data_IF_022148248658
#
_entry.id   IF_022148248658
#
_cell.length_a   1.000
_cell.length_b   1.000
_cell.length_c   1.000
_cell.angle_alpha   90.00
_cell.angle_beta   90.00
_cell.angle_gamma   90.00
#
_symmetry.space_group_name_H-M   'P 1'
#
loop_
_entity.id
_entity.type
_entity.pdbx_description
1 polymer ?
#
# COMPACT_ATOMS: atom_id res chain seq x y z
N UNK A 1 25.42 -29.93 11.08
CA UNK A 1 24.12 -30.31 10.73
C UNK A 1 22.86 -29.38 10.31
N UNK A 2 22.95 -28.97 8.97
CA UNK A 2 21.82 -28.40 8.45
C UNK A 2 21.10 -29.04 7.51
N UNK A 3 20.22 -28.66 8.86
CA UNK A 3 18.84 -29.19 7.81
C UNK A 3 18.01 -28.99 7.07
N UNK A 4 17.49 -29.81 5.77
CA UNK A 4 17.39 -29.47 4.51
C UNK A 4 16.25 -28.44 4.80
N UNK A 5 16.34 -27.04 4.18
CA UNK A 5 15.22 -25.64 3.91
C UNK A 5 13.72 -27.11 3.17
N UNK A 6 12.59 -26.62 3.74
CA UNK A 6 11.38 -27.28 3.68
C UNK A 6 11.31 -26.98 1.87
N UNK A 7 11.10 -27.94 1.51
CA UNK A 7 10.65 -27.75 -0.16
C UNK A 7 9.31 -27.13 -0.43
N UNK A 8 9.15 -26.14 -0.94
CA UNK A 8 7.56 -25.36 -0.82
C UNK A 8 6.81 -26.09 -2.10
N UNK A 9 5.56 -26.51 -1.06
CA UNK A 9 4.64 -27.23 -2.20
C UNK A 9 3.93 -26.58 -3.22
N UNK A 10 4.34 -27.41 -4.30
CA UNK A 10 4.10 -26.48 -5.77
C UNK A 10 2.77 -25.37 -6.17
N UNK A 11 2.10 -25.49 -5.53
CA UNK A 11 0.51 -25.04 -5.46
C UNK A 11 0.47 -24.18 -4.32
N UNK A 12 1.31 -23.87 -2.97
CA UNK A 12 0.55 -22.94 -1.86
C UNK A 12 0.68 -21.51 -2.18
N UNK A 13 -0.12 -21.23 -1.42
CA UNK A 13 0.41 -19.28 -1.69
C UNK A 13 1.54 -18.88 -0.87
N UNK A 14 1.36 -17.86 -1.54
CA UNK A 14 2.67 -16.80 -0.87
C UNK A 14 2.55 -16.23 0.31
N UNK A 15 1.44 -15.98 0.58
CA UNK A 15 0.76 -15.82 1.84
C UNK A 15 -0.60 -16.12 2.19
N UNK A 16 -0.14 -17.16 3.16
CA UNK A 16 -2.10 -17.28 3.42
C UNK A 16 -2.23 -17.04 4.85
N UNK A 17 -3.47 -16.32 5.23
CA UNK A 17 -3.72 -16.04 6.31
C UNK A 17 -4.85 -16.60 6.64
N UNK A 18 -5.55 -17.34 7.79
CA UNK A 18 -6.91 -17.62 8.30
C UNK A 18 -7.12 -16.85 9.58
N UNK A 19 -8.58 -16.69 9.44
CA UNK A 19 -8.81 -16.63 11.00
C UNK A 19 -8.16 -15.85 11.81
N UNK A 20 -7.91 -14.52 11.82
CA UNK A 20 -6.26 -13.92 12.07
C UNK A 20 -7.05 -13.06 13.19
N UNK A 21 -6.66 -13.10 14.61
CA UNK A 21 -7.34 -12.13 15.68
C UNK A 21 -6.05 -12.03 16.15
N UNK A 22 -5.82 -10.65 16.49
CA UNK A 22 -5.12 -9.82 17.26
C UNK A 22 -6.23 -9.03 18.68
N UNK A 23 -5.81 -8.60 19.60
CA UNK A 23 -6.22 -7.97 21.08
C UNK A 23 -4.87 -7.61 21.87
N UNK A 24 -4.86 -6.59 22.02
CA UNK A 24 -3.61 -5.96 22.74
C UNK A 24 -4.19 -5.85 23.93
N UNK A 25 -2.75 -5.73 25.15
CA UNK A 25 -3.38 -6.07 26.30
C UNK A 25 -4.14 -5.09 26.67
N UNK A 26 -4.41 -3.36 26.07
CA UNK A 26 -4.76 -2.43 26.50
C UNK A 26 -6.24 -3.01 26.36
N UNK A 27 -6.69 -4.34 25.51
CA UNK A 27 -7.81 -4.58 25.33
C UNK A 27 -8.57 -4.03 23.86
N UNK A 28 -7.97 -3.40 23.50
CA UNK A 28 -8.12 -3.09 21.72
C UNK A 28 -7.72 -4.50 21.00
N UNK A 29 -8.57 -4.63 19.95
CA UNK A 29 -9.11 -5.37 18.97
C UNK A 29 -9.11 -5.02 18.11
N UNK A 30 -7.85 -5.42 17.51
CA UNK A 30 -7.39 -4.44 15.85
C UNK A 30 -7.36 -5.36 14.78
N UNK A 31 -7.67 -6.91 15.10
CA UNK A 31 -7.95 -7.86 13.54
C UNK A 31 -9.08 -8.57 14.47
N UNK A 32 -9.97 -9.15 13.87
CA UNK A 32 -11.87 -9.93 14.28
C UNK A 32 -11.66 -10.72 13.14
N UNK A 33 -10.73 -11.68 13.02
CA UNK A 33 -10.61 -13.03 11.88
C UNK A 33 -10.76 -12.31 10.39
N UNK A 34 -9.44 -11.90 10.46
CA UNK A 34 -8.58 -11.29 8.97
C UNK A 34 -8.42 -12.96 8.42
N UNK A 35 -9.07 -12.96 7.26
CA UNK A 35 -8.51 -14.16 6.08
C UNK A 35 -8.14 -13.60 4.64
N UNK A 36 -7.12 -14.34 4.25
CA UNK A 36 -6.98 -13.66 2.56
C UNK A 36 -5.43 -14.60 2.27
N UNK A 37 -5.88 -14.59 1.02
CA UNK A 37 -4.34 -15.44 0.05
C UNK A 37 -3.88 -14.42 -0.74
N UNK A 38 -2.66 -14.56 -0.93
CA UNK A 38 -1.59 -13.86 -1.87
C UNK A 38 -0.98 -15.02 -2.75
N UNK A 39 -1.22 -15.41 -3.81
CA UNK A 39 -0.77 -16.40 -5.00
C UNK A 39 0.84 -15.78 -5.54
N UNK A 40 1.69 -16.83 -5.50
CA UNK A 40 2.96 -16.59 -6.08
C UNK A 40 3.44 -15.89 -7.09
N UNK A 41 4.22 -14.56 -7.26
CA UNK A 41 4.65 -14.24 -8.40
C UNK A 41 3.05 -12.82 -8.52
N UNK A 42 2.67 -12.76 -7.07
CA UNK A 42 1.26 -11.51 -7.25
C UNK A 42 1.82 -10.32 -7.23
N UNK A 43 2.05 -9.22 -7.82
CA UNK A 43 1.61 -7.89 -6.89
C UNK A 43 0.07 -7.33 -6.47
N UNK A 44 -0.05 -7.59 -4.79
CA UNK A 44 -0.98 -7.63 -4.06
C UNK A 44 -1.42 -6.30 -3.22
N UNK A 45 -2.40 -5.48 -3.55
CA UNK A 45 -2.42 -4.00 -2.49
C UNK A 45 -2.89 -4.63 -1.17
N UNK A 46 -2.53 -4.39 -0.03
CA UNK A 46 -3.35 -4.10 0.82
C UNK A 46 -4.20 -2.95 1.11
N UNK A 47 -5.45 -2.35 1.17
CA UNK A 47 -5.78 -0.72 1.17
C UNK A 47 -6.67 -0.97 2.80
N UNK A 48 -6.79 0.34 3.21
CA UNK A 48 -7.64 0.50 3.87
C UNK A 48 -7.71 1.59 4.98
N UNK A 49 -8.07 2.14 5.92
CA UNK A 49 -8.28 3.94 6.19
C UNK A 49 -6.68 3.52 7.55
N UNK A 50 -6.53 4.69 8.30
CA UNK A 50 -6.00 4.58 9.05
C UNK A 50 -6.38 4.15 10.13
N UNK A 51 -5.99 3.12 11.29
CA UNK A 51 -6.75 2.08 12.40
C UNK A 51 -7.30 1.13 11.80
N UNK A 52 -7.39 0.89 10.19
CA UNK A 52 -7.75 -0.53 10.08
C UNK A 52 -7.11 -1.87 10.51
N UNK A 53 -5.96 -1.61 10.63
CA UNK A 53 -5.61 -3.10 11.27
C UNK A 53 -4.32 -3.02 10.12
N UNK A 54 -3.94 -2.46 9.03
CA UNK A 54 -2.55 -2.83 8.09
C UNK A 54 -1.56 -2.91 8.89
N UNK A 55 -1.33 -2.25 9.50
CA UNK A 55 0.08 -2.10 10.48
C UNK A 55 0.30 -3.64 11.50
N UNK A 56 -0.99 -3.51 11.98
CA UNK A 56 -0.82 -4.99 12.99
C UNK A 56 -1.08 -5.92 11.89
N UNK A 57 -1.50 -6.31 10.89
CA UNK A 57 -1.76 -7.59 9.74
C UNK A 57 -0.27 -7.90 9.72
N UNK A 58 0.69 -6.76 8.97
CA UNK A 58 1.87 -6.56 8.66
C UNK A 58 3.11 -6.77 9.66
N UNK A 59 2.65 -6.47 10.60
CA UNK A 59 3.17 -6.70 11.89
C UNK A 59 3.55 -7.98 12.46
N UNK A 60 2.20 -8.70 12.12
CA UNK A 60 1.70 -10.55 12.18
C UNK A 60 2.68 -10.76 11.67
N UNK A 61 2.87 -10.89 10.10
CA UNK A 61 3.03 -11.87 8.88
C UNK A 61 4.86 -11.40 8.94
N UNK A 62 4.96 -10.12 9.57
CA UNK A 62 6.65 -10.21 9.60
C UNK A 62 7.14 -10.65 10.85
N UNK A 63 6.76 -11.41 11.75
CA UNK A 63 7.15 -11.72 13.07
C UNK A 63 7.43 -10.50 14.54
N UNK A 64 7.31 -9.18 14.04
CA UNK A 64 6.93 -8.31 15.09
C UNK A 64 6.04 -7.89 15.97
N UNK A 65 4.93 -8.68 15.77
CA UNK A 65 3.43 -8.46 16.32
C UNK A 65 3.28 -9.98 16.61
N UNK A 66 2.51 -10.42 17.86
CA UNK A 66 2.43 -11.91 18.39
C UNK A 66 0.79 -11.91 17.86
N UNK A 67 0.51 -12.76 16.84
CA UNK A 67 -0.89 -13.21 17.23
C UNK A 67 -1.67 -13.22 18.18
N UNK A 68 -2.81 -13.49 18.81
CA UNK A 68 -3.70 -13.74 19.61
C UNK A 68 -4.10 -14.88 19.07
N UNK A 69 -4.77 -15.39 17.88
CA UNK A 69 -5.04 -16.55 17.38
C UNK A 69 -5.43 -16.40 15.71
N UNK A 70 -5.34 -17.88 15.06
CA UNK A 70 -5.27 -17.72 13.72
C UNK A 70 -4.24 -18.39 13.40
N UNK A 71 -4.36 -18.42 12.00
CA UNK A 71 -3.07 -18.61 11.64
C UNK A 71 -2.76 -18.21 10.48
N UNK A 72 -0.73 -17.87 10.35
CA UNK A 72 -0.46 -17.78 9.28
C UNK A 72 1.00 -18.36 8.27
N UNK A 73 0.97 -18.69 7.15
CA UNK A 73 1.96 -19.68 6.74
C UNK A 73 2.65 -18.49 5.17
N UNK A 74 3.56 -19.03 4.82
CA UNK A 74 4.32 -17.88 4.38
C UNK A 74 4.91 -19.32 3.21
N UNK A 75 4.71 -19.12 1.93
CA UNK A 75 5.05 -20.42 1.03
C UNK A 75 5.00 -21.83 1.28
N UNK A 76 3.58 -21.78 2.63
CA UNK A 76 3.18 -22.91 3.49
C UNK A 76 4.13 -23.38 4.46
N UNK A 77 5.09 -22.57 4.51
CA UNK A 77 5.47 -22.45 6.07
C UNK A 77 5.23 -21.94 7.56
N UNK A 78 4.55 -22.53 8.31
CA UNK A 78 3.43 -21.92 9.19
C UNK A 78 4.55 -20.98 10.06
N UNK A 79 4.31 -19.61 10.12
CA UNK A 79 4.81 -18.62 11.09
C UNK A 79 5.04 -19.19 12.72
N UNK A 80 4.09 -20.10 13.28
CA UNK A 80 4.05 -20.79 14.48
C UNK A 80 5.38 -21.40 15.08
N UNK A 81 5.28 -22.63 14.19
CA UNK A 81 5.95 -23.35 14.40
C UNK A 81 7.28 -23.34 13.06
N UNK A 82 7.21 -23.02 12.53
CA UNK A 82 8.63 -22.52 11.66
C UNK A 82 9.15 -21.20 11.13
N UNK A 83 9.08 -20.35 12.38
CA UNK A 83 8.95 -18.73 12.28
C UNK A 83 10.68 -18.67 11.83
N UNK A 84 11.52 -19.44 12.03
CA UNK A 84 12.64 -19.13 11.16
C UNK A 84 13.31 -19.22 9.49
N UNK A 85 12.61 -20.30 9.56
CA UNK A 85 12.21 -20.72 8.12
C UNK A 85 11.08 -19.76 7.10
N UNK A 86 10.20 -19.44 7.69
CA UNK A 86 9.18 -18.00 7.27
C UNK A 86 10.05 -16.51 7.03
N UNK A 87 10.65 -16.28 8.02
CA UNK A 87 10.92 -14.89 7.74
C UNK A 87 12.33 -14.67 6.82
N UNK A 88 12.98 -15.97 6.39
CA UNK A 88 14.21 -16.25 5.49
C UNK A 88 13.37 -15.90 4.35
N UNK A 89 11.82 -16.32 4.17
CA UNK A 89 11.34 -15.97 2.72
C UNK A 89 10.89 -14.76 2.50
N UNK A 90 10.53 -13.95 3.39
CA UNK A 90 10.27 -12.70 3.64
C UNK A 90 11.27 -11.52 3.68
N UNK A 91 11.23 -10.53 3.00
CA UNK A 91 11.76 -9.12 3.02
C UNK A 91 10.44 -8.18 3.41
N UNK A 92 11.13 -7.10 4.53
CA UNK A 92 9.90 -6.25 5.10
C UNK A 92 10.53 -5.08 4.94
N UNK A 93 10.02 -3.71 3.98
CA UNK A 93 10.87 -1.83 4.32
C UNK A 93 9.56 -1.71 4.59
N UNK A 94 9.78 -1.06 6.17
CA UNK A 94 8.91 -0.36 6.52
C UNK A 94 8.49 0.89 6.11
N UNK A 95 7.61 2.13 6.52
CA UNK A 95 7.08 2.76 6.52
C UNK A 95 8.08 3.71 6.94
N UNK A 96 9.00 3.90 7.96
CA UNK A 96 9.74 4.70 8.68
C UNK A 96 11.55 4.57 8.02
N UNK A 97 12.25 5.24 8.01
CA UNK A 97 13.96 4.90 7.60
C UNK A 97 14.32 4.25 8.85
N UNK A 98 14.79 2.83 9.13
CA UNK A 98 15.14 2.38 10.04
C UNK A 98 17.15 1.99 9.56
N UNK A 99 17.71 2.65 9.02
CA UNK A 99 19.20 2.23 8.89
C UNK A 99 19.93 3.27 9.53
N UNK A 100 21.08 3.22 9.89
CA UNK A 100 21.91 4.24 10.32
C UNK A 100 22.39 5.18 9.30
N UNK A 101 22.00 6.09 9.69
CA UNK A 101 22.59 7.36 8.39
C UNK A 101 23.94 7.93 8.24
N UNK A 102 24.60 7.49 9.39
CA UNK A 102 26.10 7.71 9.40
C UNK A 102 26.95 6.63 8.47
N UNK A 103 26.49 5.66 8.09
CA UNK A 103 26.84 4.31 7.24
C UNK A 103 26.78 4.45 5.74
N UNK A 104 27.54 4.10 5.04
CA UNK A 104 27.42 3.86 3.34
C UNK A 104 26.39 3.36 3.23
N UNK A 105 25.81 3.09 2.08
CA UNK A 105 24.74 2.38 1.13
C UNK A 105 25.77 0.92 1.17
N UNK A 106 26.60 1.12 0.49
CA UNK A 106 26.73 -0.57 0.47
C UNK A 106 27.21 -0.76 1.82
N UNK A 107 28.02 -0.59 2.51
CA UNK A 107 28.18 -1.41 3.96
C UNK A 107 27.14 -1.42 4.82
N UNK A 108 25.83 -0.50 4.44
CA UNK A 108 24.41 -0.86 5.41
C UNK A 108 23.63 -2.28 4.68
N UNK A 109 24.06 -2.63 3.16
CA UNK A 109 23.91 -3.68 2.61
C UNK A 109 24.84 -5.25 3.03
N UNK A 110 25.56 -4.39 3.00
CA UNK A 110 26.87 -6.03 3.33
C UNK A 110 26.72 -6.21 5.00
N UNK A 111 26.15 -5.19 5.83
CA UNK A 111 26.53 -5.54 7.05
C UNK A 111 25.11 -6.40 7.26
N UNK A 112 23.88 -6.04 6.62
CA UNK A 112 22.47 -6.43 7.09
C UNK A 112 23.16 -8.32 5.99
N UNK A 113 22.83 -8.39 5.44
CA UNK A 113 23.29 -9.50 4.68
C UNK A 113 24.15 -10.60 5.64
N UNK A 114 25.26 -10.43 6.42
CA UNK A 114 25.89 -10.95 7.78
C UNK A 114 24.99 -11.02 8.79
N UNK A 115 24.19 -10.54 9.17
CA UNK A 115 22.57 -10.68 10.11
C UNK A 115 22.35 -12.01 9.85
N UNK A 116 21.97 -12.24 8.40
CA UNK A 116 21.52 -13.36 8.11
C UNK A 116 22.58 -14.45 7.49
N UNK A 117 23.70 -14.53 7.74
CA UNK A 117 24.56 -15.58 7.71
C UNK A 117 25.27 -15.59 6.44
N UNK A 118 25.07 -14.66 5.81
CA UNK A 118 25.94 -14.80 4.48
C UNK A 118 27.23 -14.27 4.14
N UNK A 119 28.05 -15.12 3.71
CA UNK A 119 29.76 -14.63 3.64
C UNK A 119 29.81 -13.23 3.13
N UNK A 120 30.79 -12.48 3.30
CA UNK A 120 31.20 -11.41 3.14
C UNK A 120 31.04 -10.87 1.72
N UNK A 121 32.31 -12.08 0.68
CA UNK A 121 32.51 -11.91 -0.84
C UNK A 121 31.15 -11.89 -0.95
N UNK A 122 30.12 -12.72 -0.88
CA UNK A 122 28.53 -13.29 -1.46
C UNK A 122 27.68 -11.77 -1.49
N UNK A 123 27.67 -11.32 0.27
CA UNK A 123 26.91 -10.34 0.46
C UNK A 123 27.62 -8.76 -0.29
N UNK A 124 29.17 -8.41 -0.75
CA UNK A 124 29.42 -7.07 -1.28
C UNK A 124 28.83 -7.59 -2.87
N UNK A 125 29.42 -8.95 -3.23
CA UNK A 125 28.99 -9.12 -4.69
C UNK A 125 27.38 -9.22 -4.62
N UNK A 126 26.62 -9.19 -4.19
CA UNK A 126 24.73 -8.94 -3.80
C UNK A 126 24.50 -7.46 -3.85
N UNK A 127 25.35 -6.74 -2.85
CA UNK A 127 24.85 -5.37 -2.41
C UNK A 127 25.58 -4.25 -3.83
N UNK A 128 26.47 -4.71 -4.52
CA UNK A 128 26.70 -4.57 -5.96
C UNK A 128 25.60 -4.39 -7.54
N UNK A 129 24.50 -5.27 -6.97
CA UNK A 129 23.97 -5.43 -8.04
C UNK A 129 22.75 -4.80 -7.40
N UNK A 130 22.14 -5.19 -5.80
CA UNK A 130 21.11 -4.86 -5.66
C UNK A 130 20.91 -3.06 -5.70
N UNK A 131 22.52 -2.50 -5.39
CA UNK A 131 22.72 -1.05 -5.51
C UNK A 131 21.93 -0.17 -6.89
N UNK A 132 22.88 -1.30 -7.87
CA UNK A 132 22.92 -1.04 -9.31
C UNK A 132 21.26 -0.82 -9.39
N UNK A 133 20.52 -2.15 -9.29
CA UNK A 133 19.15 -2.04 -9.38
C UNK A 133 18.18 -1.12 -8.71
N UNK A 134 18.96 -0.28 -7.69
CA UNK A 134 18.10 0.29 -7.08
C UNK A 134 18.62 2.02 -7.40
N UNK A 135 19.73 2.24 -8.66
CA UNK A 135 19.68 2.90 -8.72
C UNK A 135 20.96 3.64 -7.83
N UNK A 136 21.96 3.43 -7.31
CA UNK A 136 22.62 4.31 -6.31
C UNK A 136 23.85 3.52 -6.39
N UNK A 137 24.09 3.43 -7.37
CA UNK A 137 25.37 2.68 -7.37
C UNK A 137 26.48 3.55 -7.32
N UNK A 138 26.42 5.06 -7.86
CA UNK A 138 27.05 5.95 -8.03
C UNK A 138 27.06 6.61 -6.45
N UNK A 139 26.37 6.27 -5.32
CA UNK A 139 26.05 7.07 -4.48
C UNK A 139 26.38 5.93 -2.98
N UNK A 140 27.27 4.59 -3.63
CA UNK A 140 27.79 3.33 -2.55
C UNK A 140 28.54 3.68 -1.72
N UNK A 141 29.23 4.67 -1.76
CA UNK A 141 30.58 5.28 -1.04
C UNK A 141 30.06 6.29 -0.15
N UNK A 142 29.20 7.25 -0.41
CA UNK A 142 28.76 8.33 0.69
C UNK A 142 28.34 8.12 1.44
N UNK A 143 27.72 8.72 2.66
CA UNK A 143 27.03 8.56 3.89
C UNK A 143 25.99 8.77 3.87
N UNK A 144 25.31 7.62 3.77
CA UNK A 144 23.22 7.66 3.50
C UNK A 144 22.84 8.99 4.20
N UNK A 145 23.11 9.71 5.04
CA UNK A 145 22.47 11.22 5.55
C UNK A 145 21.93 11.90 4.74
N UNK A 146 23.33 12.03 3.25
CA UNK A 146 23.35 13.02 2.31
C UNK A 146 22.33 12.13 1.27
N UNK A 147 21.90 11.48 1.32
CA UNK A 147 20.65 10.96 -0.19
C UNK A 147 19.40 11.84 0.39
N UNK A 148 18.56 12.10 -0.92
CA UNK A 148 17.57 12.63 -1.16
C UNK A 148 16.26 11.06 -0.09
N UNK A 149 15.03 11.56 0.28
CA UNK A 149 14.31 10.85 0.92
C UNK A 149 14.12 9.38 0.38
N UNK A 150 13.86 10.06 -1.19
CA UNK A 150 13.60 8.35 -1.98
C UNK A 150 14.43 7.90 -2.63
N UNK A 151 15.76 8.56 -2.47
CA UNK A 151 17.00 7.46 -2.51
C UNK A 151 17.55 7.06 -1.11
N UNK A 152 16.67 7.37 -0.01
CA UNK A 152 16.87 6.67 1.06
C UNK A 152 15.75 5.35 1.32
N UNK A 153 13.91 5.71 0.37
CA UNK A 153 13.87 4.89 0.01
C UNK A 153 13.62 3.36 -0.25
N UNK A 154 14.47 3.99 -2.22
CA UNK A 154 15.31 2.74 -2.31
C UNK A 154 16.79 2.25 -1.94
N UNK A 155 17.11 2.90 -1.21
CA UNK A 155 18.27 1.51 -0.15
C UNK A 155 17.39 0.87 0.68
N UNK A 156 16.32 1.17 0.98
CA UNK A 156 15.63 0.47 2.02
C UNK A 156 15.12 -0.95 1.07
N UNK A 157 14.39 -0.78 0.48
CA UNK A 157 13.97 -1.69 -1.12
C UNK A 157 15.10 -2.83 -1.10
N UNK A 158 16.37 -2.14 -1.87
CA UNK A 158 17.77 -2.41 -1.96
C UNK A 158 18.26 -3.40 -0.67
N UNK A 159 18.06 -2.68 0.39
CA UNK A 159 18.44 -3.72 1.85
C UNK A 159 17.49 -4.35 2.06
N UNK A 160 16.37 -4.73 1.54
CA UNK A 160 15.30 -5.79 2.31
C UNK A 160 15.52 -7.38 0.94
N UNK A 161 15.81 -6.81 -0.41
CA UNK A 161 16.57 -7.54 -1.63
C UNK A 161 17.30 -8.24 -0.90
N UNK A 162 18.53 -7.96 -0.06
CA UNK A 162 19.87 -8.66 0.36
C UNK A 162 19.56 -9.84 0.73
N UNK A 163 18.44 -10.73 0.79
CA UNK A 163 18.22 -12.07 1.73
C UNK A 163 17.44 -12.90 0.36
N UNK A 164 17.35 -12.02 -0.56
CA UNK A 164 16.57 -12.53 -1.66
C UNK A 164 15.61 -12.98 -1.57
N UNK A 165 14.32 -12.79 -1.02
CA UNK A 165 13.39 -12.85 -0.52
C UNK A 165 12.34 -13.09 -1.82
N UNK A 166 11.36 -13.96 -1.33
CA UNK A 166 10.47 -14.96 -2.50
C UNK A 166 8.83 -13.60 -2.28
N UNK A 167 8.65 -13.33 -0.92
CA UNK A 167 7.45 -12.20 -0.55
C UNK A 167 8.02 -10.94 -0.16
N UNK A 168 7.96 -9.71 -0.58
CA UNK A 168 8.11 -8.83 -0.57
C UNK A 168 7.43 -8.13 0.08
N UNK A 169 7.01 -7.41 1.62
CA UNK A 169 6.22 -6.40 2.12
C UNK A 169 6.87 -5.26 1.83
N UNK A 170 6.24 -3.86 1.56
CA UNK A 170 6.44 -2.49 1.42
C UNK A 170 4.87 -1.89 2.29
N UNK A 171 5.27 -1.40 3.47
CA UNK A 171 4.72 -0.62 4.12
C UNK A 171 4.34 0.83 3.85
N UNK A 172 3.61 1.15 2.81
CA UNK A 172 4.02 2.86 2.56
C UNK A 172 5.28 3.30 1.93
N UNK A 173 5.72 2.83 1.13
CA UNK A 173 6.79 2.79 0.34
C UNK A 173 7.37 4.15 -0.07
N UNK A 174 6.11 4.51 -0.82
CA UNK A 174 6.18 6.26 -1.56
C UNK A 174 5.97 7.63 -0.75
N UNK A 175 5.21 7.12 0.80
CA UNK A 175 4.65 8.27 1.36
C UNK A 175 5.49 9.32 1.46
N UNK A 176 4.89 10.43 1.23
CA UNK A 176 6.21 11.75 1.67
C UNK A 176 7.25 11.85 0.27
N UNK A 177 6.83 11.33 -0.64
CA UNK A 177 7.64 11.16 -2.21
C UNK A 177 7.53 11.78 -3.23
N UNK A 178 8.11 12.79 -4.09
CA UNK A 178 7.58 13.16 -5.42
C UNK A 178 6.98 12.53 -6.46
N UNK A 179 6.37 13.27 -7.17
CA UNK A 179 5.63 12.35 -7.98
C UNK A 179 6.56 11.48 -9.20
N UNK A 180 7.92 12.24 -9.40
CA UNK A 180 8.55 12.05 -10.66
C UNK A 180 9.43 10.67 -9.68
N UNK A 181 9.66 10.82 -8.45
CA UNK A 181 10.57 9.95 -7.59
C UNK A 181 9.39 8.34 -7.32
N UNK A 182 8.63 9.13 -6.77
CA UNK A 182 7.44 7.88 -6.98
C UNK A 182 7.34 6.96 -8.23
N UNK A 183 7.24 7.12 -9.26
CA UNK A 183 7.45 6.53 -10.89
C UNK A 183 8.44 5.59 -10.93
N UNK A 184 10.03 6.63 -10.62
CA UNK A 184 11.22 5.48 -10.36
C UNK A 184 10.77 4.65 -9.47
N UNK A 185 10.28 4.24 -9.19
CA UNK A 185 10.22 3.35 -7.53
C UNK A 185 9.20 2.07 -8.09
N UNK A 186 8.13 2.98 -8.48
CA UNK A 186 7.07 1.76 -9.54
C UNK A 186 7.95 0.95 -10.62
N UNK A 187 9.15 1.64 -10.87
CA UNK A 187 9.59 0.73 -12.37
C UNK A 187 10.55 -0.15 -11.51
N UNK A 188 11.33 0.07 -10.61
CA UNK A 188 12.04 -0.86 -9.76
C UNK A 188 11.26 -1.96 -9.09
N UNK A 189 9.89 -1.68 -8.25
CA UNK A 189 9.16 -2.64 -7.74
C UNK A 189 8.43 -3.79 -9.33
N UNK A 190 8.14 -3.09 -10.34
CA UNK A 190 7.70 -4.12 -11.26
C UNK A 190 9.08 -4.94 -11.70
N UNK A 191 10.34 -4.26 -11.97
CA UNK A 191 11.54 -5.32 -11.97
C UNK A 191 11.60 -6.27 -11.23
N UNK A 192 11.15 -5.89 -9.88
CA UNK A 192 11.33 -7.32 -9.02
C UNK A 192 10.14 -8.17 -8.65
N UNK A 193 9.43 -8.09 -9.06
CA UNK A 193 7.58 -8.22 -8.95
C UNK A 193 8.00 -9.75 -10.46
N UNK A 194 8.44 -8.53 -11.79
CA UNK A 194 8.57 -9.34 -13.16
C UNK A 194 9.96 -10.37 -12.87
N UNK A 195 10.74 -10.48 -12.11
CA UNK A 195 11.86 -11.25 -11.86
C UNK A 195 11.19 -12.35 -10.93
N UNK A 196 9.92 -12.53 -10.39
CA UNK A 196 9.43 -13.25 -9.55
C UNK A 196 8.85 -12.79 -7.86
N UNK A 197 9.92 -12.25 -7.51
CA UNK A 197 9.23 -11.62 -6.23
C UNK A 197 7.48 -11.87 -6.08
N UNK A 198 6.88 -12.18 -5.09
CA UNK A 198 5.49 -11.71 -4.51
C UNK A 198 5.81 -10.79 -3.90
N UNK A 199 4.79 -9.35 -4.38
CA UNK A 199 4.78 -7.88 -3.40
C UNK A 199 3.10 -8.09 -2.90
N UNK A 200 3.89 -7.82 -1.60
CA UNK A 200 2.40 -7.25 -1.09
C UNK A 200 2.78 -5.63 -0.71
N UNK A 201 1.68 -4.81 -0.76
CA UNK A 201 1.93 -3.02 -1.14
C UNK A 201 1.31 -2.83 0.14
N UNK A 202 0.87 -1.83 0.97
CA UNK A 202 0.47 -0.79 1.78
C UNK A 202 0.21 0.53 0.74
N UNK A 203 -1.53 1.11 0.71
CA UNK A 203 -0.39 2.68 0.53
C UNK A 203 -1.85 3.00 0.92
N UNK A 204 -1.94 4.41 0.86
CA UNK A 204 -3.18 5.37 0.61
C UNK A 204 -3.21 6.07 -0.49
N UNK A 205 -2.08 5.82 -1.21
CA UNK A 205 -2.33 6.55 -2.84
C UNK A 205 -3.23 5.18 -3.87
N UNK A 206 -4.53 5.30 -3.71
CA UNK A 206 -5.35 4.87 -4.16
C UNK A 206 -4.38 4.37 -6.00
N UNK A 207 -3.62 5.17 -6.66
CA UNK A 207 -3.71 5.54 -8.22
C UNK A 207 -1.84 4.41 -7.92
N UNK A 208 -1.37 4.13 -7.00
CA UNK A 208 -0.37 3.79 -6.76
C UNK A 208 -0.69 2.03 -6.73
N UNK A 209 -1.72 1.54 -6.32
CA UNK A 209 -2.81 0.66 -6.31
C UNK A 209 -2.85 0.34 -7.75
N UNK A 210 -3.60 0.95 -7.92
CA UNK A 210 -4.10 0.80 -9.13
C UNK A 210 -3.19 0.63 -10.52
N UNK A 211 -2.03 1.10 -10.61
CA UNK A 211 -0.65 1.34 -11.76
C UNK A 211 -0.23 -0.09 -11.16
N UNK A 212 -0.03 -0.58 -9.99
CA UNK A 212 0.76 -1.73 -10.11
C UNK A 212 0.47 -2.99 -9.65
N UNK A 213 -0.82 -3.31 -8.96
CA UNK A 213 -1.62 -4.63 -8.19
C UNK A 213 -2.40 -5.18 -9.01
N UNK A 214 -2.25 -6.23 -9.24
CA UNK A 214 -3.18 -7.28 -10.26
C UNK A 214 -4.69 -7.65 -9.24
N UNK A 215 -3.64 -7.69 -8.12
CA UNK A 215 -5.29 -8.50 -7.02
C UNK A 215 -5.41 -7.07 -5.77
N UNK A 216 -6.35 -7.13 -5.08
CA UNK A 216 -6.16 -6.69 -3.66
C UNK A 216 -7.29 -6.66 -2.35
N UNK A 217 -7.31 -6.42 -1.68
CA UNK A 217 -7.47 -6.65 -0.08
C UNK A 217 -7.84 -5.38 0.29
N UNK A 218 -9.34 -4.99 0.76
CA UNK A 218 -9.83 -3.78 1.68
C UNK A 218 -9.97 -4.48 2.92
N UNK A 219 -9.16 -3.73 4.24
CA UNK A 219 -9.68 -4.00 5.45
C UNK A 219 -10.13 -2.40 6.01
N UNK A 220 -11.20 -2.71 6.56
CA UNK A 220 -11.76 -1.64 7.77
C UNK A 220 -11.89 -2.34 8.99
N UNK A 221 -11.83 -1.37 10.19
CA UNK A 221 -12.08 -1.97 11.65
C UNK A 221 -11.71 -3.59 12.05
N UNK A 222 -10.54 -4.08 11.31
CA UNK A 222 -10.17 -5.15 11.20
C UNK A 222 -10.89 -6.67 10.58
N UNK A 223 -11.22 -6.13 9.70
CA UNK A 223 -12.31 -7.29 8.91
C UNK A 223 -11.59 -7.28 7.50
N UNK A 224 -10.95 -7.99 6.58
CA UNK A 224 -11.38 -7.87 5.40
C UNK A 224 -13.00 -7.64 4.45
N UNK A 225 -13.22 -6.25 4.30
CA UNK A 225 -14.31 -6.44 3.54
C UNK A 225 -14.53 -6.63 2.24
N UNK A 226 -13.37 -6.30 1.35
CA UNK A 226 -13.63 -6.79 0.13
C UNK A 226 -11.96 -7.46 -0.29
N UNK A 227 -12.12 -8.56 -1.30
CA UNK A 227 -10.78 -9.08 -1.73
C UNK A 227 -11.22 -9.31 -3.03
N UNK A 228 -10.14 -9.78 -4.03
CA UNK A 228 -10.18 -9.86 -5.30
C UNK A 228 -8.99 -9.78 -6.27
N UNK A 229 -9.53 -9.84 -7.96
CA UNK A 229 -8.27 -9.34 -8.75
C UNK A 229 -9.11 -7.83 -9.69
N UNK A 230 -8.15 -6.58 -9.16
CA UNK A 230 -8.74 -5.43 -9.85
C UNK A 230 -10.01 -4.97 -10.11
N UNK A 231 -9.51 -6.00 -11.62
CA UNK A 231 -10.93 -5.60 -12.74
C UNK A 231 -11.97 -5.86 -12.28
N UNK A 232 -11.88 -6.89 -11.08
CA UNK A 232 -13.70 -7.58 -11.42
C UNK A 232 -14.12 -6.43 -10.00
N UNK A 233 -13.08 -5.90 -9.02
CA UNK A 233 -13.87 -5.13 -7.92
C UNK A 233 -13.91 -3.68 -8.36
N UNK A 234 -13.02 -3.59 -9.54
CA UNK A 234 -13.45 -2.05 -10.49
C UNK A 234 -15.05 -2.38 -11.15
N UNK A 235 -14.49 -3.61 -11.74
CA UNK A 235 -16.23 -3.53 -12.39
C UNK A 235 -17.79 -3.73 -11.71
N UNK A 236 -17.65 -4.06 -10.40
CA UNK A 236 -18.97 -3.86 -9.56
C UNK A 236 -19.31 -1.98 -9.11
N UNK A 237 -18.38 -1.28 -9.69
CA UNK A 237 -19.09 0.39 -10.25
C UNK A 237 -19.80 0.23 -10.86
N UNK A 238 -20.87 0.41 -10.76
CA UNK A 238 -21.93 0.62 -12.13
C UNK A 238 -22.42 2.16 -12.49
N UNK A 239 -21.56 3.14 -11.41
CA UNK A 239 -21.65 4.22 -12.31
C UNK A 239 -20.11 4.57 -12.67
N UNK A 240 -20.15 5.43 -13.43
CA UNK A 240 -18.82 6.24 -14.23
C UNK A 240 -19.37 8.51 -13.96
N UNK A 241 -18.11 8.11 -13.07
CA UNK A 241 -18.21 10.05 -12.56
C UNK A 241 -17.38 10.55 -14.00
N UNK A 242 -18.00 11.73 -14.36
CA UNK A 242 -17.32 12.82 -15.74
C UNK A 242 -16.95 14.19 -15.18
N UNK A 243 -16.05 14.71 -15.04
CA UNK A 243 -16.17 16.50 -14.98
C UNK A 243 -16.04 16.97 -16.39
N UNK A 244 -17.06 17.40 -17.17
CA UNK A 244 -17.19 17.77 -18.39
C UNK A 244 -17.03 19.80 -18.19
N UNK A 245 -16.21 20.13 -18.99
CA UNK A 245 -16.01 21.07 -18.86
C UNK A 245 -16.58 21.82 -20.39
N UNK A 246 -17.52 22.74 -20.25
CA UNK A 246 -18.46 23.55 -21.22
C UNK A 246 -17.42 24.67 -21.98
N UNK A 247 -18.03 24.75 -23.35
CA UNK A 247 -17.75 26.42 -23.95
C UNK A 247 -19.25 27.40 -23.25
N UNK A 248 -18.40 28.14 -23.04
CA UNK A 248 -19.53 29.11 -22.57
C UNK A 248 -19.94 29.05 -20.97
N UNK A 249 -21.26 29.84 -20.82
CA UNK A 249 -21.92 29.58 -19.38
C UNK A 249 -22.97 28.15 -19.60
N UNK A 250 -23.21 27.87 -18.04
CA UNK A 250 -24.25 26.34 -18.33
C UNK A 250 -25.81 27.40 -18.28
N UNK A 251 -26.40 26.84 -18.49
CA UNK A 251 -27.95 27.96 -18.46
C UNK A 251 -28.57 27.55 -17.01
N UNK A 252 -29.70 28.23 -16.21
CA UNK A 252 -30.18 28.22 -15.26
C UNK A 252 -30.91 26.62 -14.82
N UNK A 253 -31.12 26.32 -15.75
CA UNK A 253 -31.78 24.98 -15.90
C UNK A 253 -30.87 23.62 -16.87
N UNK A 254 -30.34 22.80 -16.13
CA UNK A 254 -29.85 21.48 -16.66
C UNK A 254 -30.54 20.48 -17.11
N UNK A 255 -30.61 20.05 -18.30
CA UNK A 255 -31.28 19.14 -19.07
C UNK A 255 -31.47 17.50 -18.18
N UNK A 256 -32.71 17.10 -17.99
CA UNK A 256 -32.71 15.95 -17.46
C UNK A 256 -32.29 14.93 -18.46
N UNK A 257 -31.53 13.88 -18.14
CA UNK A 257 -31.02 12.77 -18.99
C UNK A 257 -31.72 11.69 -18.21
N UNK A 258 -31.93 10.71 -18.05
CA UNK A 258 -32.72 9.66 -17.86
C UNK A 258 -31.95 8.43 -17.66
N UNK A 259 -31.75 8.00 -16.30
CA UNK A 259 -30.20 7.39 -15.42
C UNK A 259 -29.28 8.14 -15.29
N UNK A 260 -28.75 9.26 -15.43
CA UNK A 260 -27.84 10.31 -15.26
C UNK A 260 -28.43 11.12 -14.07
N UNK A 261 -27.29 11.80 -13.32
CA UNK A 261 -27.19 12.69 -12.29
C UNK A 261 -25.98 13.39 -13.16
N UNK A 262 -26.79 14.80 -13.21
CA UNK A 262 -26.08 16.05 -13.58
C UNK A 262 -26.03 17.41 -12.87
N UNK A 263 -25.13 17.43 -11.99
CA UNK A 263 -24.99 18.70 -11.36
C UNK A 263 -23.86 19.45 -11.83
N UNK A 264 -24.37 21.07 -11.85
CA UNK A 264 -23.18 22.12 -11.86
C UNK A 264 -22.51 22.19 -11.16
N UNK A 265 -21.03 21.74 -11.39
CA UNK A 265 -20.16 22.62 -10.12
C UNK A 265 -19.79 23.62 -9.97
N UNK A 266 -19.71 24.62 -11.29
CA UNK A 266 -19.09 25.89 -11.38
C UNK A 266 -20.01 26.46 -12.67
N UNK A 267 -19.76 27.64 -12.77
CA UNK A 267 -20.26 27.82 -14.43
C UNK A 267 -20.30 27.61 -15.45
N UNK A 268 -18.55 26.74 -15.40
CA UNK A 268 -18.01 26.09 -17.00
C UNK A 268 -17.86 24.78 -16.49
N UNK A 269 -18.26 24.00 -15.27
CA UNK A 269 -18.30 22.58 -15.08
C UNK A 269 -19.48 22.31 -14.72
N UNK A 270 -19.32 20.67 -15.17
CA UNK A 270 -20.47 19.56 -14.94
C UNK A 270 -19.78 18.36 -15.04
N UNK A 271 -20.74 18.19 -13.59
CA UNK A 271 -20.40 17.00 -12.78
C UNK A 271 -21.62 15.73 -13.18
N UNK A 272 -21.11 14.91 -13.80
CA UNK A 272 -22.07 13.81 -14.44
C UNK A 272 -21.64 12.26 -13.64
N UNK A 273 -22.77 12.20 -13.36
CA UNK A 273 -22.78 10.75 -12.90
C UNK A 273 -23.85 9.68 -14.35
N UNK A 274 -23.44 8.42 -14.43
CA UNK A 274 -23.99 7.89 -15.53
C UNK A 274 -23.99 6.39 -15.19
N UNK A 275 -24.66 5.17 -15.49
CA UNK A 275 -24.37 3.87 -15.62
C UNK A 275 -23.22 3.64 -16.64
N UNK A 276 -22.26 2.67 -16.43
CA UNK A 276 -21.55 2.33 -17.42
C UNK A 276 -22.14 1.84 -18.40
N UNK A 277 -23.11 0.74 -18.46
CA UNK A 277 -24.00 0.57 -19.64
C UNK A 277 -24.33 1.71 -20.80
N UNK A 278 -24.54 2.46 -19.75
CA UNK A 278 -24.85 3.98 -20.57
C UNK A 278 -24.01 4.37 -21.81
N UNK A 279 -24.27 4.43 -23.26
CA UNK A 279 -23.73 5.14 -24.32
C UNK A 279 -23.76 6.99 -23.89
N UNK A 280 -22.41 7.08 -24.16
CA UNK A 280 -21.75 8.37 -23.66
C UNK A 280 -22.58 9.64 -24.95
N UNK A 281 -22.28 9.13 -26.34
CA UNK A 281 -22.83 9.97 -27.00
C UNK A 281 -24.71 9.98 -26.68
N UNK A 282 -25.17 9.20 -26.39
CA UNK A 282 -26.89 9.96 -25.83
C UNK A 282 -26.66 11.05 -24.90
N UNK A 283 -25.60 11.27 -23.99
CA UNK A 283 -25.83 12.25 -23.09
C UNK A 283 -24.94 13.55 -23.86
N UNK A 284 -23.46 13.47 -24.87
CA UNK A 284 -23.71 14.47 -25.67
C UNK A 284 -24.73 14.96 -26.76
N UNK A 285 -25.56 14.31 -27.38
CA UNK A 285 -26.26 14.93 -27.98
C UNK A 285 -27.47 15.11 -27.39
N UNK A 286 -27.85 14.96 -26.08
CA UNK A 286 -28.96 15.63 -24.63
C UNK A 286 -28.62 17.05 -24.67
N UNK A 287 -27.30 17.27 -24.37
CA UNK A 287 -26.44 18.22 -23.76
C UNK A 287 -26.47 19.24 -25.08
N UNK A 288 -25.72 18.62 -26.10
CA UNK A 288 -25.80 19.92 -27.56
C UNK A 288 -27.29 20.34 -28.06
N UNK A 289 -28.77 18.97 -27.48
CA UNK A 289 -29.99 19.68 -27.47
C UNK A 289 -30.45 20.85 -26.77
N UNK A 290 -29.60 20.49 -25.95
CA UNK A 290 -29.91 21.99 -24.63
C UNK A 290 -28.57 23.43 -24.77
N UNK A 291 -27.88 23.38 -25.84
CA UNK A 291 -27.25 24.37 -26.36
C UNK A 291 -25.87 24.27 -25.35
N UNK A 292 -25.63 23.19 -24.66
CA UNK A 292 -24.66 22.76 -23.75
C UNK A 292 -23.27 22.62 -24.46
N UNK A 293 -22.27 22.85 -25.22
CA UNK A 293 -20.74 22.85 -25.72
C UNK A 293 -19.91 21.91 -24.65
N UNK A 294 -19.83 20.52 -24.88
CA UNK A 294 -18.53 19.91 -24.19
C UNK A 294 -17.15 20.19 -24.69
N UNK A 295 -16.22 21.28 -24.27
CA UNK A 295 -15.04 21.15 -24.87
C UNK A 295 -13.83 20.33 -24.51
N UNK A 296 -14.26 19.67 -23.38
CA UNK A 296 -13.32 18.64 -22.63
C UNK A 296 -14.31 17.54 -21.55
N UNK A 297 -13.34 16.37 -21.45
CA UNK A 297 -14.55 15.22 -20.28
C UNK A 297 -12.96 14.90 -19.68
N UNK A 298 -13.13 14.91 -18.34
CA UNK A 298 -12.26 14.06 -17.58
C UNK A 298 -12.81 13.23 -16.39
N UNK A 299 -12.21 11.75 -15.96
CA UNK A 299 -13.07 11.34 -14.90
C UNK A 299 -12.88 11.73 -13.86
N UNK A 300 -14.12 11.98 -13.00
CA UNK A 300 -14.02 12.68 -11.88
C UNK A 300 -12.80 12.20 -10.83
N UNK A 301 -12.92 10.79 -10.43
CA UNK A 301 -12.34 10.24 -9.60
C UNK A 301 -11.43 8.66 -10.20
N UNK A 302 -10.09 8.80 -9.64
CA UNK A 302 -10.04 7.37 -9.40
C UNK A 302 -10.98 5.96 -9.15
N UNK A 303 -11.21 5.38 -10.39
CA UNK A 303 -12.08 4.07 -9.77
C UNK A 303 -12.16 3.49 -8.72
N UNK A 304 -11.11 3.06 -8.57
CA UNK A 304 -10.74 2.58 -7.06
C UNK A 304 -10.95 3.03 -5.82
N UNK A 305 -10.66 4.89 -6.18
CA UNK A 305 -10.89 5.67 -4.85
C UNK A 305 -12.71 5.33 -4.31
N UNK A 306 -13.42 5.59 -5.56
CA UNK A 306 -14.76 5.67 -5.33
C UNK A 306 -15.15 4.16 -4.81
N UNK A 307 -14.94 3.10 -4.98
CA UNK A 307 -14.57 1.79 -4.28
C UNK A 307 -14.52 1.55 -3.42
N UNK A 308 -12.99 2.30 -3.01
CA UNK A 308 -12.54 2.51 -1.46
C UNK A 308 -13.70 3.45 -0.28
N UNK A 309 -14.21 4.68 -0.94
CA UNK A 309 -15.40 4.86 -0.27
C UNK A 309 -16.57 4.37 -0.12
N UNK A 310 -17.38 4.16 -0.99
CA UNK A 310 -17.89 3.60 -0.82
C UNK A 310 -18.04 2.10 0.44
N UNK A 311 -17.17 1.45 -0.14
CA UNK A 311 -16.93 0.57 0.87
C UNK A 311 -16.54 0.22 2.73
N UNK A 312 -15.84 2.32 2.81
CA UNK A 312 -15.37 1.97 4.13
C UNK A 312 -15.94 3.89 4.62
N UNK A 313 -16.78 4.10 3.35
CA UNK A 313 -17.63 5.22 4.06
C UNK A 313 -19.01 5.19 4.17
N UNK A 314 -19.61 3.79 3.95
CA UNK A 314 -21.26 3.60 4.06
C UNK A 314 -20.96 3.48 5.70
N UNK A 315 -19.80 2.75 6.24
CA UNK A 315 -20.33 2.73 7.42
C UNK A 315 -19.40 3.49 8.86
N UNK A 316 -19.83 4.78 8.39
CA UNK A 316 -19.45 6.12 9.12
C UNK A 316 -20.95 6.52 9.71
N UNK A 317 -21.88 6.40 8.91
CA UNK A 317 -23.42 6.35 9.63
C UNK A 317 -23.65 5.91 11.02
N UNK A 318 -23.12 5.54 11.90
CA UNK A 318 -23.83 5.23 13.18
C UNK A 318 -21.78 5.02 14.32
N UNK A 319 -21.86 6.49 14.52
CA UNK A 319 -21.32 6.43 15.53
C UNK A 319 -21.10 7.98 16.27
N UNK A 320 -21.48 8.79 17.85
CA UNK A 320 -21.35 9.64 18.08
C UNK A 320 -20.01 9.90 18.51
N UNK A 321 -19.14 11.53 17.93
CA UNK A 321 -18.36 11.89 17.89
C UNK A 321 -17.18 11.77 19.43
N UNK A 322 -16.93 10.57 19.63
CA UNK A 322 -15.82 9.98 21.11
C UNK A 322 -14.91 11.28 20.97
N UNK A 323 -14.78 11.97 21.96
CA UNK A 323 -13.63 13.00 21.93
C UNK A 323 -12.16 12.71 21.73
N UNK A 324 -11.27 12.80 21.38
CA UNK A 324 -10.15 13.05 21.60
C UNK A 324 -9.41 12.55 22.46
N UNK A 325 -8.64 11.58 22.77
CA UNK A 325 -7.93 11.43 23.87
C UNK A 325 -6.85 12.93 24.01
N UNK A 326 -6.66 13.71 24.87
CA UNK A 326 -5.99 14.56 25.03
C UNK A 326 -4.33 13.72 25.15
N UNK A 327 -3.25 14.31 24.59
CA UNK A 327 -2.02 13.47 24.14
C UNK A 327 -1.32 13.85 25.89
N UNK A 328 -0.38 13.10 26.34
CA UNK A 328 0.18 13.44 27.38
C UNK A 328 0.76 14.77 27.59
N UNK A 329 0.19 15.08 28.67
CA UNK A 329 0.98 17.34 28.97
C UNK A 329 2.81 16.56 29.35
N UNK A 330 3.60 17.55 28.88
CA UNK A 330 5.18 17.90 28.99
C UNK A 330 5.07 17.96 30.63
N UNK A 331 6.07 17.12 30.57
CA UNK A 331 6.72 16.72 32.06
C UNK A 331 7.20 18.81 32.46
N UNK A 332 7.22 19.39 33.52
CA UNK A 332 7.80 20.22 33.64
C UNK A 332 9.20 19.80 33.94
N UNK A 333 10.15 20.87 33.72
CA UNK A 333 11.66 20.60 34.01
C UNK A 333 11.83 20.83 35.76
N UNK A 334 12.77 20.27 36.65
CA UNK A 334 12.92 20.09 37.57
C UNK A 334 13.45 21.36 37.87
N UNK A 335 13.08 22.24 39.10
CA UNK A 335 13.34 23.54 39.62
C UNK A 335 14.68 23.47 39.98
N UNK A 336 15.90 24.04 40.13
CA UNK A 336 17.16 23.96 40.47
C UNK A 336 17.10 24.11 41.98
N UNK A 337 18.07 23.00 42.85
CA UNK A 337 17.74 23.02 44.22
C UNK A 337 19.05 24.47 44.77
N UNK A 338 18.75 24.90 45.73
CA UNK A 338 19.13 26.14 46.24
C UNK A 338 21.02 25.91 47.17
N UNK A 339 21.74 26.06 46.53
CA UNK A 339 23.01 25.58 47.47
C UNK A 339 23.34 25.95 48.80
N UNK A 340 23.58 25.20 49.26
CA UNK A 340 24.25 25.49 50.81
C UNK A 340 25.83 24.59 51.11
#
# INVERSE_FOLDING_TARGET
MTSPSPTPLPNAPALRVRELRKTYDNGVQALHGVSLDVLPGDFFALLGPNGAGKSTLIGIISSLVNLSAGQVEVFGTDLATQRSAAMRLLGLVPQEINFNLFEKPFDILVNYAGFYGMPRAEAERLAEVELKRAHLWDKAQVMSRTLSGGMKRRLMIARAMMTQPRLLILDEPTAGVDIEIRRDMWRVLREINAAGTTIILTTHYLEEAESLCRNLAIIDRGRIVEQGPMRELLAKLDVEGFLLDIDGELPAQLPAIEGTTLLAQDAHTLDLDMPRAMDLNRVFAALGSAGIRVRSMRTKSNRLEELFVRLTGDNRGDQPASASPAGPAAADPPKPSPAA
#
